data_IF_740226745734
#
_entry.id   IF_740226745734
#
_cell.length_a   1.000
_cell.length_b   1.000
_cell.length_c   1.000
_cell.angle_alpha   90.00
_cell.angle_beta   90.00
_cell.angle_gamma   90.00
#
_symmetry.space_group_name_H-M   'P 1'
#
loop_
_entity.id
_entity.type
_entity.pdbx_description
1 polymer ?
#
# COMPACT_ATOMS: atom_id res chain seq x y z
N UNK A 1 24.60 -23.59 9.51
CA UNK A 1 24.67 -22.53 9.00
C UNK A 1 26.01 -22.18 9.33
N UNK A 2 27.28 -21.64 8.55
CA UNK A 2 28.61 -21.38 9.00
C UNK A 2 28.01 -19.34 9.07
N UNK A 3 28.80 -19.11 10.11
CA UNK A 3 28.72 -17.74 10.94
C UNK A 3 30.16 -17.49 10.43
N UNK A 4 30.60 -16.05 9.92
CA UNK A 4 31.93 -15.68 10.21
C UNK A 4 31.79 -14.28 10.75
N UNK A 5 32.80 -13.69 11.76
CA UNK A 5 32.42 -12.25 12.39
C UNK A 5 30.82 -12.31 12.49
N UNK A 6 29.98 -13.39 13.07
CA UNK A 6 28.96 -13.19 13.38
C UNK A 6 27.62 -12.82 12.29
N UNK A 7 28.08 -12.84 10.63
CA UNK A 7 27.29 -12.97 9.75
C UNK A 7 27.53 -14.36 8.87
N UNK A 8 26.35 -14.97 8.47
CA UNK A 8 26.02 -15.86 7.23
C UNK A 8 27.19 -15.52 6.67
N UNK A 9 28.04 -16.89 5.56
CA UNK A 9 28.81 -17.08 5.11
C UNK A 9 28.42 -16.18 3.72
N UNK A 10 27.08 -16.24 3.22
CA UNK A 10 26.41 -15.58 2.24
C UNK A 10 26.27 -14.16 2.24
N UNK A 11 26.57 -13.75 3.50
CA UNK A 11 26.49 -12.12 3.80
C UNK A 11 27.87 -11.55 3.57
N UNK A 12 28.82 -12.35 3.62
CA UNK A 12 29.75 -11.93 3.71
C UNK A 12 30.54 -11.25 1.90
N UNK A 13 29.76 -11.83 0.56
CA UNK A 13 29.91 -11.18 -0.15
C UNK A 13 29.73 -9.74 -0.13
N UNK A 14 28.22 -9.77 0.04
CA UNK A 14 27.62 -8.10 0.28
C UNK A 14 28.56 -7.84 1.20
N UNK A 15 28.94 -7.84 2.01
CA UNK A 15 29.84 -6.56 3.05
C UNK A 15 30.96 -6.15 2.25
N UNK A 16 31.63 -7.31 1.71
CA UNK A 16 32.68 -7.05 1.13
C UNK A 16 32.63 -5.90 -0.40
N UNK A 17 31.80 -6.16 -1.13
CA UNK A 17 31.18 -5.01 -2.11
C UNK A 17 30.60 -3.63 -1.34
N UNK A 18 30.23 -3.77 0.09
CA UNK A 18 29.75 -2.18 0.36
C UNK A 18 31.01 -1.37 1.61
N UNK A 19 32.49 -2.22 1.50
CA UNK A 19 33.45 -1.53 2.24
C UNK A 19 34.08 -1.50 0.50
N UNK A 20 34.14 -1.94 0.10
CA UNK A 20 35.16 -1.64 -1.30
C UNK A 20 34.56 0.03 -2.11
N UNK A 21 33.11 -0.19 -2.03
CA UNK A 21 32.53 1.27 -2.47
C UNK A 21 32.42 2.53 -1.41
N UNK A 22 32.94 1.97 -0.14
CA UNK A 22 32.51 3.03 1.56
C UNK A 22 33.20 4.02 1.18
N UNK A 23 34.60 4.32 0.84
CA UNK A 23 35.41 5.73 0.50
C UNK A 23 35.13 6.35 -0.16
N UNK A 24 34.80 6.12 -1.28
CA UNK A 24 33.99 6.94 -2.54
C UNK A 24 32.33 7.14 -2.53
N UNK A 25 31.41 6.48 -1.52
CA UNK A 25 29.99 7.30 -1.23
C UNK A 25 30.25 8.30 0.07
N UNK A 26 31.82 8.05 0.42
CA UNK A 26 31.73 8.93 1.48
C UNK A 26 32.01 10.40 1.05
N UNK A 27 32.35 10.67 -0.33
CA UNK A 27 33.11 11.61 -1.15
C UNK A 27 32.17 12.34 -1.86
N UNK A 28 31.15 11.25 -2.42
CA UNK A 28 30.40 11.38 -3.72
C UNK A 28 29.00 12.31 -2.54
N UNK A 29 28.72 13.48 -3.58
CA UNK A 29 27.77 13.91 -2.76
C UNK A 29 26.95 14.19 -4.24
N UNK A 30 25.71 13.37 -4.12
CA UNK A 30 24.66 13.76 -5.11
C UNK A 30 23.37 15.16 -5.10
N UNK A 31 23.20 15.26 -6.27
CA UNK A 31 22.37 16.21 -6.63
C UNK A 31 21.42 16.33 -5.82
N UNK A 32 20.45 16.70 -4.77
CA UNK A 32 19.46 17.16 -4.03
C UNK A 32 18.16 17.16 -5.17
N UNK A 33 17.03 16.34 -5.53
CA UNK A 33 15.78 16.96 -6.28
C UNK A 33 15.38 18.28 -5.43
N UNK A 34 14.72 19.18 -7.11
CA UNK A 34 14.28 20.23 -6.59
C UNK A 34 12.72 20.10 -6.12
N UNK A 35 12.31 20.79 -5.72
CA UNK A 35 10.66 20.70 -5.25
C UNK A 35 9.68 20.12 -6.32
N UNK A 36 9.97 21.06 -7.97
CA UNK A 36 8.79 19.95 -8.58
C UNK A 36 9.49 18.76 -9.49
N UNK A 37 11.12 18.23 -9.07
CA UNK A 37 11.50 16.88 -9.30
C UNK A 37 11.04 15.87 -8.31
N UNK A 38 10.45 16.51 -7.00
CA UNK A 38 9.72 15.57 -5.95
C UNK A 38 8.58 15.60 -6.34
N UNK A 39 7.94 16.24 -6.65
CA UNK A 39 6.12 16.35 -7.39
C UNK A 39 6.32 15.59 -8.54
N UNK A 40 6.91 15.33 -9.35
CA UNK A 40 7.06 14.66 -10.35
C UNK A 40 7.48 12.80 -10.16
N UNK A 41 7.91 12.45 -9.40
CA UNK A 41 8.35 11.62 -8.48
C UNK A 41 6.97 11.10 -7.56
N UNK A 42 6.77 12.11 -6.76
CA UNK A 42 5.07 11.42 -6.48
C UNK A 42 3.89 11.49 -6.91
N UNK A 43 4.20 12.09 -7.97
CA UNK A 43 2.92 11.83 -9.24
C UNK A 43 2.82 10.36 -9.76
N UNK A 44 4.48 10.18 -10.32
CA UNK A 44 4.62 8.72 -11.01
C UNK A 44 4.90 7.44 -10.14
N UNK A 45 4.89 7.83 -8.79
CA UNK A 45 5.01 6.72 -8.04
C UNK A 45 4.80 6.20 -6.68
N UNK A 46 3.77 7.60 -6.12
CA UNK A 46 3.24 7.53 -4.76
C UNK A 46 1.83 6.64 -5.11
N UNK A 47 0.96 6.00 -4.36
CA UNK A 47 0.09 5.36 -4.62
C UNK A 47 -1.58 6.29 -4.20
N UNK A 48 -0.53 7.25 -3.02
CA UNK A 48 -1.96 8.11 -3.12
C UNK A 48 -1.89 9.11 -4.31
N UNK A 49 -1.17 9.61 -5.18
CA UNK A 49 -1.02 10.23 -6.51
C UNK A 49 -1.78 9.52 -7.45
N UNK A 50 -1.74 8.02 -7.82
CA UNK A 50 -2.01 7.35 -8.71
C UNK A 50 -3.61 7.44 -8.84
N UNK A 51 -4.45 8.19 -9.98
CA UNK A 51 -5.66 8.50 -9.64
C UNK A 51 -6.42 6.71 -10.32
N UNK A 52 -6.15 5.86 -10.55
CA UNK A 52 -6.24 4.35 -10.82
C UNK A 52 -7.07 3.67 -9.62
N UNK A 53 -6.04 3.88 -8.44
CA UNK A 53 -6.45 3.61 -7.13
C UNK A 53 -7.46 4.16 -6.25
N UNK A 54 -7.75 5.57 -6.66
CA UNK A 54 -9.07 5.46 -5.78
C UNK A 54 -10.16 6.03 -6.68
N UNK A 55 -11.51 5.72 -6.28
CA UNK A 55 -12.90 6.09 -7.19
C UNK A 55 -13.85 7.09 -5.95
N UNK A 56 -14.75 7.10 -6.58
CA UNK A 56 -15.83 8.45 -5.94
C UNK A 56 -17.11 7.25 -5.57
N UNK A 57 -17.61 7.51 -4.08
CA UNK A 57 -18.62 6.63 -3.42
C UNK A 57 -19.47 7.25 -4.52
N UNK A 58 -20.72 5.75 -4.60
CA UNK A 58 -22.02 6.43 -5.49
C UNK A 58 -22.96 6.45 -4.48
N UNK A 59 -23.18 5.53 -3.41
CA UNK A 59 -24.11 5.65 -2.19
C UNK A 59 -23.65 5.79 -1.12
N UNK A 60 -25.16 6.31 -0.20
CA UNK A 60 -25.14 6.66 1.01
C UNK A 60 -24.81 8.25 1.39
N UNK A 61 -24.28 8.78 2.93
CA UNK A 61 -24.49 9.79 3.13
C UNK A 61 -22.86 10.43 2.69
N UNK A 62 -21.82 9.56 2.23
CA UNK A 62 -20.35 9.93 1.86
C UNK A 62 -20.13 9.77 0.17
N UNK A 63 -21.50 9.81 -0.77
CA UNK A 63 -21.75 10.08 -2.22
C UNK A 63 -21.01 11.21 -2.54
N UNK A 64 -20.16 10.14 -3.27
CA UNK A 64 -18.97 12.19 -3.82
C UNK A 64 -17.55 11.80 -3.57
N UNK A 65 -17.36 11.52 -2.09
CA UNK A 65 -16.27 11.01 -1.82
C UNK A 65 -15.07 10.48 -2.72
N UNK A 66 -13.90 10.65 -2.37
CA UNK A 66 -12.92 9.57 -3.01
C UNK A 66 -12.50 9.35 -1.92
N UNK A 67 -12.12 7.36 -1.81
CA UNK A 67 -11.62 6.25 -1.10
C UNK A 67 -11.13 5.48 -2.19
N UNK A 68 -10.26 4.61 -2.07
CA UNK A 68 -9.46 3.52 -2.38
C UNK A 68 -10.45 2.77 -2.59
N UNK A 69 -10.04 1.99 -4.03
CA UNK A 69 -11.08 0.88 -4.66
C UNK A 69 -11.75 0.01 -3.90
N UNK A 70 -10.83 -0.36 -3.30
CA UNK A 70 -11.10 -1.27 -2.27
C UNK A 70 -12.01 -1.49 -1.32
N UNK A 71 -12.19 -0.43 -0.42
CA UNK A 71 -13.10 0.57 0.82
C UNK A 71 -14.50 0.44 -0.31
N UNK A 72 -14.37 1.21 -1.24
CA UNK A 72 -16.09 1.46 -2.34
C UNK A 72 -16.29 0.38 -2.61
N UNK A 73 -15.91 -0.70 -2.44
CA UNK A 73 -15.97 -1.99 -3.04
C UNK A 73 -16.54 -2.89 -2.54
N UNK A 74 -16.20 -2.46 -0.79
CA UNK A 74 -16.71 -3.14 0.21
C UNK A 74 -18.28 -1.82 0.61
N UNK A 75 -18.03 -1.27 0.60
CA UNK A 75 -19.53 -0.26 1.27
C UNK A 75 -20.27 -0.59 -0.16
N UNK A 76 -20.16 -0.94 -1.46
CA UNK A 76 -20.98 -0.71 -2.26
C UNK A 76 -21.04 -2.38 -2.77
N UNK A 77 -20.67 -3.44 -1.91
CA UNK A 77 -21.07 -4.97 -2.10
C UNK A 77 -22.26 -5.47 -2.30
N UNK A 78 -22.98 -6.07 -3.14
CA UNK A 78 -24.35 -6.70 -2.67
C UNK A 78 -24.41 -7.23 -1.65
N UNK A 79 -25.67 -7.55 -0.74
CA UNK A 79 -25.73 -8.09 0.66
C UNK A 79 -25.56 -9.58 -0.10
N UNK A 80 -24.88 -10.24 1.33
CA UNK A 80 -25.06 -11.39 1.24
C UNK A 80 -25.92 -12.13 1.37
N UNK A 81 -27.26 -11.98 1.62
CA UNK A 81 -28.74 -12.72 1.87
C UNK A 81 -29.22 -11.82 0.85
N UNK A 82 -30.27 -12.15 0.37
CA UNK A 82 -31.40 -11.92 -0.19
C UNK A 82 -32.97 -12.03 0.54
N UNK A 83 -33.84 -11.02 0.10
CA UNK A 83 -34.78 -11.27 0.81
C UNK A 83 -35.70 -12.97 0.76
N UNK A 84 -35.44 -13.10 -0.04
CA UNK A 84 -36.12 -14.98 -0.05
C UNK A 84 -35.20 -16.11 0.84
N UNK A 85 -34.28 -15.15 1.30
CA UNK A 85 -33.27 -16.05 2.47
C UNK A 85 -33.96 -16.02 3.54
N UNK A 86 -34.98 -15.01 4.17
CA UNK A 86 -34.94 -14.65 5.31
C UNK A 86 -36.79 -14.88 5.30
N UNK A 87 -36.89 -15.38 5.99
CA UNK A 87 -38.79 -15.81 6.60
C UNK A 87 -38.48 -15.23 7.94
N UNK A 88 -39.98 -13.77 7.15
CA UNK A 88 -40.20 -12.99 8.61
C UNK A 88 -41.92 -13.46 9.02
N UNK A 89 -41.84 -14.11 8.88
CA UNK A 89 -42.82 -14.97 9.47
C UNK A 89 -42.90 -16.06 11.13
N UNK A 90 -41.36 -16.48 10.61
CA UNK A 90 -41.07 -16.98 11.48
C UNK A 90 -40.38 -16.46 12.93
N UNK A 91 -40.43 -16.02 13.76
CA UNK A 91 -39.52 -15.13 14.70
C UNK A 91 -38.59 -16.44 15.33
N UNK A 92 -37.20 -16.60 14.86
CA UNK A 92 -36.48 -17.32 15.89
C UNK A 92 -36.26 -16.84 16.74
N UNK A 93 -35.93 -15.93 17.72
CA UNK A 93 -35.56 -15.26 18.85
C UNK A 93 -36.29 -13.95 19.01
N UNK A 94 -37.45 -13.78 20.17
CA UNK A 94 -38.04 -13.29 21.04
C UNK A 94 -37.81 -12.53 22.42
N UNK A 95 -37.82 -11.55 22.93
CA UNK A 95 -37.40 -10.72 23.69
C UNK A 95 -38.60 -10.24 24.94
#
# INVERSE_FOLDING_TARGET
>A
MKLIDGYPEYMRESIEKVEDTRERRLKEVYRRMSMDEREEVLRKFHPDYDPKGKRKIRVGPNAGDVAPNEFVDLLEAEPMINEEDVDLSQIDYDV
#
